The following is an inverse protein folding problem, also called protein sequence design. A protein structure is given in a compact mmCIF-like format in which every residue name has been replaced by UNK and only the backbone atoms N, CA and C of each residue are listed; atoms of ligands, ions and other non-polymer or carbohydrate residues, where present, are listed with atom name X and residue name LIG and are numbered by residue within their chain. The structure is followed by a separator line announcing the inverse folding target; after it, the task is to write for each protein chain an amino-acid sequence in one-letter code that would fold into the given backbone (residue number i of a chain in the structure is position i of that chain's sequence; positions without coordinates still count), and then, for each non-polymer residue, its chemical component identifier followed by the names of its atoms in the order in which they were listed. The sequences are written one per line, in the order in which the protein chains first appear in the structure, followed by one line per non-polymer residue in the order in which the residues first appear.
data_IF_953095955756
#
_entry.id   IF_953095955756
#
_cell.length_a   1.000
_cell.length_b   1.000
_cell.length_c   1.000
_cell.angle_alpha   90.00
_cell.angle_beta   90.00
_cell.angle_gamma   90.00
#
_symmetry.space_group_name_H-M   'P 1'
#
loop_
_entity.id
_entity.type
_entity.pdbx_description
1 polymer ?
#
# COMPACT_ATOMS: atom_id res chain seq x y z
N UNK A 1 34.33 -0.11 5.36
CA UNK A 1 33.50 0.22 6.08
C UNK A 1 32.41 -0.36 5.08
N UNK A 2 31.00 -1.65 5.77
CA UNK A 2 30.21 -1.65 4.62
C UNK A 2 29.22 -0.75 4.04
N UNK A 3 29.11 -0.35 2.99
CA UNK A 3 27.62 0.55 3.02
C UNK A 3 26.62 -0.42 2.56
N UNK A 4 25.65 0.36 3.27
CA UNK A 4 24.15 -0.69 3.70
C UNK A 4 23.75 -0.40 2.17
N UNK A 5 22.73 -0.92 1.38
CA UNK A 5 23.03 -1.00 -0.02
C UNK A 5 20.78 -0.37 0.44
N UNK A 6 20.35 0.81 0.33
CA UNK A 6 18.97 1.38 1.01
C UNK A 6 18.09 1.07 -0.18
N UNK A 7 17.10 0.74 -0.35
CA UNK A 7 15.68 0.64 -1.00
C UNK A 7 15.22 1.65 -0.74
N UNK A 8 13.96 2.17 -1.52
CA UNK A 8 13.20 3.64 -1.26
C UNK A 8 12.16 2.25 -1.99
N UNK A 9 10.89 2.15 -1.28
CA UNK A 9 10.37 1.02 -1.94
C UNK A 9 8.97 1.60 -1.46
N UNK A 10 7.92 2.30 -2.92
CA UNK A 10 6.78 2.68 -2.43
C UNK A 10 5.07 1.08 -3.03
N UNK A 11 4.65 2.00 -2.45
CA UNK A 11 3.42 0.63 -2.84
C UNK A 11 1.79 1.40 -3.27
N UNK A 12 1.20 1.30 -4.19
CA UNK A 12 -0.17 2.32 -4.62
C UNK A 12 -1.29 0.77 -4.24
N UNK A 13 -2.11 0.89 -3.72
CA UNK A 13 -3.58 0.78 -3.75
C UNK A 13 -4.55 1.32 -3.85
N UNK A 14 -5.04 0.40 -4.92
CA UNK A 14 -6.46 0.93 -5.91
C UNK A 14 -7.36 -0.28 -4.83
N UNK A 15 -8.62 0.64 -4.73
CA UNK A 15 -9.21 -0.18 -3.86
C UNK A 15 -10.99 -0.10 -4.65
N UNK A 16 -11.53 -1.08 -5.72
CA UNK A 16 -12.43 -0.60 -6.30
C UNK A 16 -13.81 -0.24 -5.43
N UNK A 17 -13.80 -1.18 -4.54
CA UNK A 17 -15.04 -0.72 -3.10
C UNK A 17 -14.98 -0.80 -2.31
N UNK A 18 -14.16 0.46 -1.61
CA UNK A 18 -13.93 0.91 -0.39
C UNK A 18 -14.77 0.36 0.99
N UNK A 19 -15.97 0.42 0.24
CA UNK A 19 -17.03 0.33 1.32
C UNK A 19 -16.57 -1.39 1.99
N UNK A 20 -16.49 -2.21 0.99
CA UNK A 20 -16.52 -3.43 1.23
C UNK A 20 -15.73 -4.15 1.62
N UNK A 21 -14.25 -3.11 1.01
CA UNK A 21 -13.21 -3.72 1.32
C UNK A 21 -12.07 -2.88 2.15
N UNK A 22 -12.73 -1.83 3.15
CA UNK A 22 -12.20 -0.86 3.72
C UNK A 22 -11.38 -1.71 4.97
N UNK A 23 -12.18 -2.28 5.29
CA UNK A 23 -11.70 -3.09 6.61
C UNK A 23 -10.38 -4.05 6.92
N UNK A 24 -10.86 -4.25 5.70
CA UNK A 24 -9.80 -5.75 5.75
C UNK A 24 -8.20 -5.13 4.73
N UNK A 25 -7.88 -4.16 4.29
CA UNK A 25 -7.26 -3.66 4.00
C UNK A 25 -6.54 -2.69 5.47
N UNK A 26 -7.70 -2.29 6.23
CA UNK A 26 -6.82 -1.45 7.24
C UNK A 26 -6.33 -2.66 8.56
N UNK A 27 -7.06 -3.54 8.14
CA UNK A 27 -6.12 -4.80 9.17
C UNK A 27 -5.19 -5.14 8.33
N UNK A 28 -4.36 -5.15 7.44
CA UNK A 28 -3.25 -6.13 6.86
C UNK A 28 -2.18 -4.40 6.73
N UNK A 29 -2.54 -3.66 6.50
CA UNK A 29 -1.68 -2.37 6.88
C UNK A 29 -1.30 -1.95 8.80
N UNK A 30 -2.65 -2.60 9.14
CA UNK A 30 -2.21 -2.66 10.78
C UNK A 30 -0.73 -3.70 10.56
N UNK A 31 -1.30 -4.86 10.34
CA UNK A 31 -0.52 -5.96 10.67
C UNK A 31 0.77 -5.57 10.34
N UNK A 32 1.20 -4.76 9.19
CA UNK A 32 2.57 -4.28 8.77
C UNK A 32 2.83 -3.02 8.57
N UNK A 33 2.23 -2.43 9.82
CA UNK A 33 2.74 -1.26 10.47
C UNK A 33 4.22 -0.68 10.82
N UNK A 34 5.04 -1.61 11.08
CA UNK A 34 6.26 -1.74 11.08
C UNK A 34 7.25 -1.22 9.94
N UNK A 35 6.46 -1.48 9.10
CA UNK A 35 7.50 -1.30 7.93
C UNK A 35 6.46 -0.03 6.69
N UNK A 36 5.40 0.64 7.11
CA UNK A 36 5.25 1.35 6.93
C UNK A 36 5.16 2.42 7.33
N UNK A 37 6.02 3.60 6.94
CA UNK A 37 7.03 5.06 6.99
C UNK A 37 5.93 5.75 6.64
N UNK A 38 5.78 6.10 5.94
CA UNK A 38 4.39 7.11 5.33
C UNK A 38 3.24 6.75 4.64
N UNK A 39 2.14 6.92 5.04
CA UNK A 39 0.63 6.58 4.37
C UNK A 39 -0.44 7.70 3.77
N UNK A 40 -0.55 7.81 2.31
CA UNK A 40 -1.43 8.91 1.99
C UNK A 40 -2.04 8.25 1.48
N UNK A 41 -3.59 8.46 2.01
CA UNK A 41 -4.67 8.64 0.86
C UNK A 41 -5.13 9.99 -0.05
N UNK A 42 -5.64 9.25 -1.05
CA UNK A 42 -5.70 10.07 -2.52
C UNK A 42 -7.21 10.22 -2.37
N UNK A 43 -7.95 11.21 -2.69
CA UNK A 43 -9.71 11.66 -2.75
C UNK A 43 -9.76 12.24 -4.56
N UNK A 44 -10.48 12.36 -4.76
CA UNK A 44 -11.14 12.69 -6.15
C UNK A 44 -11.14 14.32 -6.13
N UNK A 45 -10.18 14.86 -6.68
CA UNK A 45 -9.90 16.20 -6.61
C UNK A 45 -11.70 17.08 -6.84
N UNK A 46 -12.61 16.94 -7.53
CA UNK A 46 -13.95 17.38 -8.16
C UNK A 46 -14.52 16.83 -6.66
N UNK A 47 -14.20 16.80 -5.08
CA UNK A 47 -15.11 16.86 -4.50
C UNK A 47 -16.65 15.65 -4.73
N UNK A 48 -16.44 14.40 -4.92
CA UNK A 48 -17.32 13.48 -5.06
C UNK A 48 -17.28 12.35 -3.84
N UNK A 49 -17.98 13.13 -3.00
CA UNK A 49 -17.43 12.27 -1.69
C UNK A 49 -18.19 10.66 -1.62
N UNK A 50 -19.37 10.82 -2.84
CA UNK A 50 -19.89 9.23 -2.94
C UNK A 50 -18.91 8.20 -3.70
N UNK A 51 -17.61 8.47 -3.87
CA UNK A 51 -16.89 7.52 -5.01
C UNK A 51 -16.65 6.18 -4.15
N UNK A 52 -16.97 5.65 -4.28
CA UNK A 52 -16.19 4.17 -4.01
C UNK A 52 -15.52 3.64 -4.28
N UNK A 53 -14.34 4.05 -4.90
CA UNK A 53 -13.01 3.65 -5.22
C UNK A 53 -12.26 4.79 -4.13
N UNK A 54 -10.77 3.85 -3.92
CA UNK A 54 -9.99 4.64 -2.88
C UNK A 54 -8.71 3.75 -3.52
N UNK A 55 -7.86 4.77 -3.25
CA UNK A 55 -6.18 4.94 -3.48
C UNK A 55 -5.26 5.40 -2.24
N UNK A 56 -4.44 4.53 -2.20
CA UNK A 56 -3.49 4.45 -1.01
C UNK A 56 -2.36 4.17 -1.34
N UNK A 57 -1.68 5.75 -1.07
CA UNK A 57 0.24 5.18 -1.30
C UNK A 57 0.58 5.21 0.11
N UNK A 58 1.68 4.21 0.24
CA UNK A 58 2.71 4.05 1.04
C UNK A 58 4.38 3.75 0.70
N UNK A 59 4.83 4.13 1.68
CA UNK A 59 6.11 4.06 1.54
C UNK A 59 6.56 3.03 2.81
N UNK A 60 7.07 1.86 2.20
CA UNK A 60 7.55 1.10 2.53
C UNK A 60 9.11 0.37 3.14
N UNK A 61 9.13 -0.07 4.33
CA UNK A 61 10.60 -0.12 5.16
C UNK A 61 10.60 -1.51 5.54
N UNK A 62 12.14 -1.91 5.05
CA UNK A 62 12.19 -3.00 5.41
C UNK A 62 12.54 -3.91 4.45
N UNK A 63 12.64 -5.27 3.94
CA UNK A 63 13.12 -5.89 2.95
C UNK A 63 12.03 -6.31 1.94
N UNK A 64 12.55 -6.65 0.90
CA UNK A 64 11.80 -6.82 -0.41
C UNK A 64 10.89 -7.74 -0.42
N UNK A 65 11.16 -8.92 0.77
CA UNK A 65 10.58 -10.12 0.76
C UNK A 65 9.42 -9.89 1.47
N UNK A 66 9.62 -8.85 2.63
CA UNK A 66 7.97 -8.24 3.68
C UNK A 66 7.04 -7.61 2.57
N UNK A 67 7.67 -6.60 1.77
CA UNK A 67 7.08 -5.96 0.69
C UNK A 67 6.28 -7.25 -0.15
N UNK A 68 6.92 -7.80 -0.84
CA UNK A 68 6.03 -8.66 -1.88
C UNK A 68 5.16 -9.64 -0.87
N UNK A 69 5.00 -9.91 0.63
CA UNK A 69 4.05 -10.68 1.34
C UNK A 69 3.02 -9.53 1.25
N UNK A 70 3.15 -8.21 1.46
CA UNK A 70 2.46 -7.63 1.84
C UNK A 70 1.32 -7.10 0.19
N UNK A 71 2.15 -7.07 -0.55
CA UNK A 71 1.85 -7.02 -1.95
C UNK A 71 0.69 -7.85 -2.15
N UNK A 72 1.10 -9.52 -2.04
CA UNK A 72 0.20 -10.44 -2.31
C UNK A 72 -0.93 -10.83 -1.37
N UNK A 73 -0.83 -10.19 -0.16
CA UNK A 73 -2.10 -10.51 0.77
C UNK A 73 -2.99 -9.41 0.28
N UNK A 74 -2.48 -8.13 -0.26
CA UNK A 74 -3.80 -7.44 -0.51
C UNK A 74 -4.03 -7.71 -2.03
N UNK A 75 -3.51 -8.29 -2.84
CA UNK A 75 -4.24 -8.59 -4.36
C UNK A 75 -4.76 -9.67 -3.95
N UNK A 76 -4.94 -10.48 -2.90
CA UNK A 76 -5.66 -11.65 -2.74
C UNK A 76 -7.25 -11.14 -2.77
N UNK A 77 -7.45 -10.07 -2.40
CA UNK A 77 -8.93 -9.10 -1.60
C UNK A 77 -9.07 -8.51 -2.90
N UNK A 78 -10.69 -9.20 -3.21
CA UNK A 78 -11.46 -9.13 -4.65
C UNK A 78 -11.40 -7.29 -4.58
N UNK A 79 -11.40 -6.87 -5.21
CA UNK A 79 -11.55 -5.55 -6.07
C UNK A 79 -10.49 -4.54 -5.55
N UNK A 80 -9.52 -4.89 -4.67
CA UNK A 80 -7.97 -4.48 -4.42
C UNK A 80 -7.35 -4.95 -4.83
N UNK A 81 -6.29 -3.76 -5.93
CA UNK A 81 -4.99 -3.99 -6.51
C UNK A 81 -4.30 -3.14 -6.06
N UNK A 82 -2.76 -3.82 -6.15
CA UNK A 82 -1.59 -3.09 -5.37
C UNK A 82 -0.32 -3.27 -6.06
N UNK A 83 0.37 -2.63 -6.44
CA UNK A 83 1.72 -2.43 -7.33
C UNK A 83 2.41 -1.64 -6.28
N UNK A 84 3.82 -1.88 -6.60
CA UNK A 84 4.95 -1.61 -6.10
C UNK A 84 6.06 -1.25 -6.97
N UNK A 85 7.16 -0.24 -6.06
CA UNK A 85 8.16 0.38 -7.07
C UNK A 85 9.36 0.24 -6.42
N UNK A 86 10.30 -0.41 -6.23
CA UNK A 86 11.23 -0.13 -6.04
C UNK A 86 12.55 0.34 -6.55
N UNK A 87 13.18 1.25 -5.66
CA UNK A 87 14.50 1.96 -6.13
C UNK A 87 15.52 1.67 -5.60
N UNK A 88 16.42 0.89 -5.74
CA UNK A 88 17.73 0.78 -5.55
C UNK A 88 18.68 1.98 -5.76
N UNK A 89 19.42 1.80 -4.29
CA UNK A 89 21.08 2.74 -4.43
C UNK A 89 22.02 2.15 -4.41
#
# INVERSE_FOLDING_TARGET
MKKVKENHMLMAIHITDRIKQAGRVQELLTDYGKHIKTRIGLHEANGRASSPNGLIVIEFVGSPKRLDALLSDLNTLTGVEAQSIVFEH
#
